data_IF_792898919379
#
_entry.id   IF_792898919379
#
_cell.length_a   1.000
_cell.length_b   1.000
_cell.length_c   1.000
_cell.angle_alpha   90.00
_cell.angle_beta   90.00
_cell.angle_gamma   90.00
#
_symmetry.space_group_name_H-M   'P 1'
#
loop_
_entity.id
_entity.type
_entity.pdbx_description
1 polymer ?
#
# COMPACT_ATOMS: atom_id res chain seq x y z
N UNK A 1 -1.94 -13.55 -27.75
CA UNK A 1 -1.39 -12.90 -27.20
C UNK A 1 -1.79 -13.79 -25.95
N UNK A 2 -1.12 -14.12 -25.01
CA UNK A 2 -0.64 -14.68 -23.84
C UNK A 2 -1.97 -14.25 -22.42
N UNK A 3 -3.43 -14.73 -22.44
CA UNK A 3 -4.21 -14.56 -21.85
C UNK A 3 -3.91 -14.66 -20.23
N UNK A 4 -2.60 -15.06 -19.90
CA UNK A 4 -2.29 -15.71 -18.24
C UNK A 4 -1.83 -13.83 -17.69
N UNK A 5 -1.25 -12.63 -18.80
CA UNK A 5 -1.10 -11.68 -17.67
C UNK A 5 -1.85 -10.50 -17.85
N UNK A 6 -3.23 -10.72 -17.98
CA UNK A 6 -4.05 -10.00 -18.11
C UNK A 6 -4.80 -9.26 -16.58
N UNK A 7 -4.62 -8.31 -16.13
CA UNK A 7 -4.99 -7.59 -15.02
C UNK A 7 -6.76 -7.05 -15.11
N UNK A 8 -7.40 -7.49 -14.37
CA UNK A 8 -8.39 -7.10 -14.21
C UNK A 8 -8.41 -5.97 -13.21
N UNK A 9 -8.54 -5.01 -13.64
CA UNK A 9 -8.59 -4.03 -12.90
C UNK A 9 -9.67 -3.41 -11.54
N UNK A 10 -10.92 -3.91 -12.49
CA UNK A 10 -12.20 -4.10 -11.63
C UNK A 10 -12.49 -5.23 -10.66
N UNK A 11 -11.67 -6.22 -10.83
CA UNK A 11 -11.99 -7.13 -9.96
C UNK A 11 -11.55 -6.96 -8.24
N UNK A 12 -12.82 -7.47 -8.23
CA UNK A 12 -13.02 -7.36 -6.20
C UNK A 12 -12.23 -8.45 -5.81
N UNK A 13 -11.36 -8.50 -4.97
CA UNK A 13 -10.50 -9.36 -4.19
C UNK A 13 -11.19 -10.25 -2.96
N UNK A 14 -12.46 -9.73 -2.46
CA UNK A 14 -13.40 -10.31 -1.81
C UNK A 14 -13.96 -11.12 -2.74
N UNK A 15 -13.77 -11.11 -3.91
CA UNK A 15 -14.93 -12.62 -4.14
C UNK A 15 -14.29 -13.69 -4.79
N UNK A 16 -13.19 -13.84 -4.69
CA UNK A 16 -12.46 -14.92 -4.54
C UNK A 16 -11.82 -15.38 -2.93
N UNK A 17 -12.17 -14.73 -2.08
CA UNK A 17 -11.75 -15.07 -0.73
C UNK A 17 -12.35 -15.35 -0.18
N UNK A 18 -12.07 -16.51 0.75
CA UNK A 18 -12.91 -17.51 1.80
C UNK A 18 -13.68 -16.52 2.70
N UNK A 19 -15.08 -16.97 2.82
CA UNK A 19 -15.59 -16.11 3.67
C UNK A 19 -14.97 -15.65 5.26
N UNK A 20 -15.29 -15.06 5.54
CA UNK A 20 -14.51 -14.39 6.98
C UNK A 20 -12.99 -14.17 6.85
N UNK A 21 -12.29 -14.85 5.73
CA UNK A 21 -11.00 -14.42 5.53
C UNK A 21 -10.31 -12.64 5.28
N UNK A 22 -9.33 -12.72 5.41
CA UNK A 22 -8.64 -11.22 4.74
C UNK A 22 -8.16 -11.44 3.57
N UNK A 23 -8.49 -10.72 2.77
CA UNK A 23 -8.08 -10.83 1.11
C UNK A 23 -6.88 -10.81 0.72
N UNK A 24 -6.11 -9.72 1.78
CA UNK A 24 -4.61 -9.33 1.72
C UNK A 24 -3.84 -11.13 1.72
N UNK A 25 -4.71 -12.11 2.74
CA UNK A 25 -3.74 -13.11 2.91
C UNK A 25 -4.31 -14.61 1.95
N UNK A 26 -5.47 -14.17 1.45
CA UNK A 26 -6.34 -15.30 0.81
C UNK A 26 -6.85 -14.95 -0.48
N UNK A 27 -6.67 -14.43 -0.90
CA UNK A 27 -7.15 -13.87 -2.13
C UNK A 27 -6.03 -14.69 -3.47
N UNK A 28 -6.75 -15.89 -3.96
CA UNK A 28 -5.17 -16.42 -5.19
C UNK A 28 -4.98 -15.32 -5.93
N UNK A 29 -6.13 -14.62 -6.76
CA UNK A 29 -6.03 -13.32 -7.79
C UNK A 29 -5.25 -12.46 -7.28
N UNK A 30 -5.41 -12.03 -6.16
CA UNK A 30 -4.51 -10.60 -6.12
C UNK A 30 -3.26 -10.93 -5.69
N UNK A 31 -2.76 -12.57 -5.48
CA UNK A 31 -1.34 -13.10 -5.00
C UNK A 31 -0.99 -12.95 -6.48
N UNK A 32 -1.68 -14.03 -7.71
CA UNK A 32 -1.31 -13.40 -8.81
C UNK A 32 -1.12 -12.31 -9.72
N UNK A 33 -1.51 -11.03 -9.30
CA UNK A 33 -1.57 -9.70 -9.52
C UNK A 33 -0.25 -9.18 -9.09
N UNK A 34 -0.40 -9.41 -8.01
CA UNK A 34 0.89 -9.13 -7.15
C UNK A 34 1.90 -9.44 -7.89
N UNK A 35 1.95 -10.78 -8.32
CA UNK A 35 2.82 -11.52 -9.07
C UNK A 35 3.32 -11.08 -10.33
N UNK A 36 2.59 -10.61 -11.43
CA UNK A 36 2.85 -9.85 -12.78
C UNK A 36 2.89 -8.89 -12.29
N UNK A 37 2.93 -7.79 -11.82
CA UNK A 37 2.85 -6.70 -11.50
C UNK A 37 4.06 -6.28 -11.16
N UNK A 38 4.92 -6.70 -9.99
CA UNK A 38 6.15 -6.62 -9.92
C UNK A 38 7.17 -6.90 -9.96
N UNK A 39 7.07 -8.54 -11.24
CA UNK A 39 7.80 -9.32 -11.49
C UNK A 39 8.25 -8.50 -12.82
N UNK A 40 9.03 -7.07 -12.85
CA UNK A 40 9.88 -6.81 -13.74
C UNK A 40 10.91 -6.09 -13.54
N UNK A 41 11.44 -5.06 -14.78
CA UNK A 41 12.87 -4.61 -14.50
C UNK A 41 13.01 -3.52 -13.12
N UNK A 42 13.98 -3.76 -12.03
CA UNK A 42 14.38 -2.69 -11.13
C UNK A 42 14.81 -1.02 -11.83
N UNK A 43 14.82 -0.18 -11.24
CA UNK A 43 15.86 0.89 -12.16
C UNK A 43 17.41 0.76 -12.72
N UNK A 44 17.82 -0.72 -11.96
CA UNK A 44 19.29 -1.07 -12.40
C UNK A 44 19.51 -1.76 -13.43
N UNK A 45 18.51 -2.64 -13.92
CA UNK A 45 17.91 -3.31 -14.79
C UNK A 45 17.69 -5.17 -14.80
N UNK A 46 18.41 -5.19 -13.69
CA UNK A 46 18.18 -6.62 -12.66
C UNK A 46 16.55 -6.98 -12.84
N UNK A 47 16.09 -7.61 -13.51
CA UNK A 47 14.50 -8.36 -13.08
C UNK A 47 14.03 -8.89 -11.44
N UNK A 48 13.33 -7.88 -11.09
CA UNK A 48 12.73 -8.38 -9.80
C UNK A 48 11.56 -9.18 -9.67
N UNK A 49 12.46 -10.76 -9.93
CA UNK A 49 11.33 -11.78 -10.69
C UNK A 49 10.40 -12.33 -8.74
N UNK A 50 9.19 -12.42 -8.84
CA UNK A 50 8.67 -12.80 -7.92
C UNK A 50 8.45 -14.51 -8.11
N UNK A 51 8.76 -15.33 -6.93
CA UNK A 51 7.98 -16.19 -6.82
C UNK A 51 6.58 -16.77 -6.02
N UNK A 52 5.81 -17.06 -6.40
CA UNK A 52 4.59 -17.33 -5.28
C UNK A 52 4.50 -19.10 -4.79
N UNK A 53 5.52 -19.85 -4.90
CA UNK A 53 5.32 -21.05 -4.78
C UNK A 53 6.11 -21.72 -3.47
N UNK A 54 6.51 -21.06 -3.20
CA UNK A 54 7.66 -21.20 -1.85
C UNK A 54 5.99 -21.21 -0.83
N UNK A 55 6.37 -22.55 0.18
CA UNK A 55 5.54 -22.87 1.32
C UNK A 55 5.45 -21.73 2.46
N UNK A 56 4.20 -21.38 2.54
CA UNK A 56 4.24 -20.23 4.29
C UNK A 56 4.43 -18.98 3.82
N UNK A 57 5.14 -18.62 2.28
CA UNK A 57 5.62 -17.20 1.94
C UNK A 57 4.35 -16.81 1.13
N UNK A 58 4.08 -15.23 0.97
CA UNK A 58 3.18 -15.24 -0.01
C UNK A 58 3.71 -14.56 -1.09
N UNK A 59 5.16 -13.84 -1.06
CA UNK A 59 6.21 -13.91 -2.36
C UNK A 59 7.53 -13.73 -2.34
N UNK A 60 7.83 -14.08 -2.77
CA UNK A 60 9.46 -14.18 -2.65
C UNK A 60 10.41 -13.83 -4.05
N UNK A 61 11.28 -13.26 -3.73
CA UNK A 61 12.42 -12.68 -4.57
C UNK A 61 13.63 -13.23 -3.78
N UNK A 62 14.52 -14.04 -4.84
CA UNK A 62 15.85 -14.49 -4.58
C UNK A 62 16.95 -13.85 -5.57
N UNK A 63 17.82 -13.11 -5.65
CA UNK A 63 19.18 -13.11 -6.97
C UNK A 63 20.14 -12.56 -6.19
N UNK A 64 20.52 -12.13 -7.08
CA UNK A 64 22.08 -11.35 -6.84
C UNK A 64 21.93 -9.84 -6.11
N UNK A 65 20.64 -9.67 -6.07
CA UNK A 65 20.34 -8.07 -5.03
C UNK A 65 20.17 -8.31 -3.97
N UNK A 66 19.45 -9.76 -3.62
CA UNK A 66 19.01 -9.62 -2.07
C UNK A 66 17.78 -11.14 -2.04
N UNK A 67 17.42 -11.34 -0.98
CA UNK A 67 16.58 -12.32 -0.98
C UNK A 67 15.70 -11.20 -0.13
N UNK A 68 14.22 -11.18 -0.93
CA UNK A 68 13.09 -10.61 -0.43
C UNK A 68 11.54 -11.53 0.21
N UNK A 69 10.89 -11.02 1.09
CA UNK A 69 9.71 -11.97 1.23
C UNK A 69 8.76 -11.04 1.44
N UNK A 70 7.77 -10.81 0.48
CA UNK A 70 6.81 -9.89 0.56
C UNK A 70 5.39 -10.10 0.84
N UNK A 71 4.65 -9.17 1.64
CA UNK A 71 3.17 -9.16 1.72
C UNK A 71 2.17 -8.37 1.36
N UNK A 72 1.16 -8.53 0.92
CA UNK A 72 -0.34 -7.66 0.97
C UNK A 72 -0.62 -6.90 1.77
N UNK A 73 -0.41 -5.59 1.80
CA UNK A 73 -1.58 -4.81 2.75
C UNK A 73 -2.67 -3.65 1.67
N UNK A 74 -3.74 -3.73 2.35
CA UNK A 74 -4.33 -2.49 2.05
C UNK A 74 -3.93 -0.53 2.02
N UNK A 75 -4.27 0.10 1.37
CA UNK A 75 -4.58 1.29 0.99
C UNK A 75 -5.16 1.97 1.84
N UNK A 76 -6.21 1.70 1.63
CA UNK A 76 -7.55 2.27 3.03
C UNK A 76 -7.88 1.40 4.24
N UNK A 77 -7.24 2.16 5.20
CA UNK A 77 -7.42 1.29 6.90
C UNK A 77 -8.59 1.53 7.17
N UNK A 78 -9.13 0.14 7.59
CA UNK A 78 -10.61 -0.26 8.01
C UNK A 78 -11.32 1.08 8.84
N UNK A 79 -10.41 1.66 9.65
CA UNK A 79 -10.38 2.26 11.24
C UNK A 79 -11.89 1.62 11.91
N UNK A 80 -12.47 0.24 11.62
CA UNK A 80 -13.09 0.03 12.29
C UNK A 80 -12.67 -0.20 13.85
N UNK A 81 -12.02 -0.32 14.50
CA UNK A 81 -11.05 -0.19 16.07
C UNK A 81 -11.00 1.11 16.59
N UNK A 82 -11.47 2.50 15.71
CA UNK A 82 -11.42 3.64 16.67
C UNK A 82 -12.91 4.00 16.53
N UNK A 83 -13.32 4.55 17.37
CA UNK A 83 -14.63 4.36 18.59
C UNK A 83 -15.21 5.58 17.52
N UNK A 84 -14.19 7.21 17.10
CA UNK A 84 -14.59 8.42 16.73
C UNK A 84 -14.94 8.25 15.31
N UNK A 85 -14.03 7.16 14.87
CA UNK A 85 -14.43 7.24 13.32
C UNK A 85 -15.27 6.18 12.77
N UNK A 86 -15.62 5.02 13.43
CA UNK A 86 -16.78 3.99 13.26
C UNK A 86 -17.96 4.87 13.63
N UNK A 87 -18.15 6.14 14.92
CA UNK A 87 -19.36 6.81 14.49
C UNK A 87 -19.64 7.21 13.26
N UNK A 88 -18.39 8.00 12.59
CA UNK A 88 -18.55 8.79 11.13
C UNK A 88 -19.06 7.99 10.51
N UNK A 89 -18.32 6.63 10.46
CA UNK A 89 -18.62 5.23 9.16
C UNK A 89 -20.50 5.24 9.38
N UNK A 90 -20.69 4.84 10.80
CA UNK A 90 -22.29 5.22 10.90
C UNK A 90 -23.04 5.62 10.19
N UNK A 91 -22.79 6.99 9.94
CA UNK A 91 -23.76 8.01 10.02
C UNK A 91 -23.55 7.84 7.99
N UNK A 92 -22.47 6.96 7.30
CA UNK A 92 -22.43 6.91 5.76
C UNK A 92 -23.60 5.93 5.01
N UNK A 93 -24.24 6.31 4.45
CA UNK A 93 -25.46 5.53 3.24
C UNK A 93 -24.39 4.18 3.37
N UNK A 94 -24.76 2.89 3.59
CA UNK A 94 -24.64 1.19 3.31
C UNK A 94 -23.97 1.48 1.76
N UNK A 95 -25.00 2.02 0.87
CA UNK A 95 -24.29 1.85 -0.60
C UNK A 95 -22.90 2.86 -0.53
N UNK A 96 -23.17 3.70 -0.29
CA UNK A 96 -21.72 4.32 -0.19
C UNK A 96 -20.31 3.33 0.19
N UNK A 97 -21.02 2.84 1.90
CA UNK A 97 -19.51 2.25 2.04
C UNK A 97 -19.20 0.77 1.29
N UNK A 98 -20.29 0.35 0.67
CA UNK A 98 -20.09 -0.44 0.30
C UNK A 98 -19.11 -0.63 -1.78
N UNK A 99 -19.27 0.92 -2.18
CA UNK A 99 -19.04 1.16 -3.08
C UNK A 99 -17.77 1.17 -2.51
N UNK A 100 -16.87 2.32 -1.45
CA UNK A 100 -15.70 2.27 -0.72
C UNK A 100 -14.85 0.96 -0.50
N UNK A 101 -15.54 -0.02 0.16
CA UNK A 101 -15.10 -1.29 0.36
C UNK A 101 -14.66 -1.85 -0.80
N UNK A 102 -15.33 -1.99 -1.54
CA UNK A 102 -15.22 -2.46 -3.24
C UNK A 102 -13.62 -2.16 -3.69
N UNK A 103 -13.86 -0.88 -4.11
CA UNK A 103 -12.95 0.29 -4.68
C UNK A 103 -11.54 -0.49 -4.14
N UNK A 104 -11.34 -0.21 -2.75
CA UNK A 104 -10.41 -0.74 -1.80
C UNK A 104 -10.18 -2.01 -1.81
N UNK A 105 -10.68 -3.11 -2.13
CA UNK A 105 -10.53 -3.99 -3.06
C UNK A 105 -9.75 -4.45 -4.01
N UNK A 106 -9.97 -3.92 -5.27
CA UNK A 106 -9.39 -3.92 -6.31
C UNK A 106 -7.53 -3.54 -6.46
N UNK A 107 -6.87 -4.19 -7.14
CA UNK A 107 -5.46 -3.76 -7.47
C UNK A 107 -4.98 -2.51 -7.10
N UNK A 108 -5.70 -1.44 -7.48
CA UNK A 108 -4.94 0.15 -7.17
C UNK A 108 -4.93 0.21 -5.72
N UNK A 109 -5.87 -0.55 -5.21
CA UNK A 109 -6.20 -0.15 -3.67
C UNK A 109 -5.42 -0.98 -2.74
N UNK A 110 -4.00 -2.19 -3.37
CA UNK A 110 -3.75 -3.40 -2.61
C UNK A 110 -2.07 -2.71 -3.06
N UNK A 111 -1.20 -3.10 -2.28
CA UNK A 111 0.17 -3.12 -1.94
C UNK A 111 0.78 -4.37 -1.37
N UNK A 112 2.21 -3.96 -1.60
CA UNK A 112 3.40 -4.78 -1.17
C UNK A 112 4.23 -4.43 -0.70
N UNK A 113 4.44 -4.98 0.79
CA UNK A 113 5.76 -4.41 1.48
C UNK A 113 6.40 -5.59 1.80
N UNK A 114 7.70 -5.59 2.53
CA UNK A 114 9.00 -6.36 3.09
C UNK A 114 7.64 -6.90 4.59
N UNK A 115 7.50 -8.55 4.49
CA UNK A 115 6.78 -9.07 4.75
C UNK A 115 7.69 -9.84 6.36
N UNK A 116 9.17 -10.48 6.15
CA UNK A 116 9.88 -11.05 6.56
C UNK A 116 10.19 -10.60 8.23
N UNK A 117 9.89 -10.80 9.89
CA UNK A 117 10.46 -10.43 10.47
C UNK A 117 11.51 -10.50 11.22
N UNK A 118 12.26 -9.16 10.76
CA UNK A 118 14.10 -8.98 10.92
C UNK A 118 14.15 -8.99 12.35
N UNK A 119 14.92 -10.07 13.17
CA UNK A 119 15.01 -9.77 14.76
C UNK A 119 13.85 -9.53 15.41
N UNK A 120 12.53 -10.53 15.12
CA UNK A 120 11.31 -10.52 15.52
C UNK A 120 10.61 -9.61 15.86
N UNK A 121 11.28 -8.32 15.61
CA UNK A 121 10.41 -7.11 15.44
C UNK A 121 9.10 -7.32 14.45
N UNK A 122 8.17 -5.97 14.59
CA UNK A 122 6.72 -5.99 13.69
C UNK A 122 7.95 -5.22 12.26
N UNK A 123 6.97 -6.17 11.20
CA UNK A 123 6.77 -5.49 9.67
C UNK A 123 6.45 -4.37 9.54
N UNK A 124 6.67 -3.59 8.48
CA UNK A 124 6.22 -2.34 7.76
C UNK A 124 4.86 -2.42 8.23
N UNK A 125 3.69 -3.65 7.44
CA UNK A 125 2.37 -3.62 8.04
C UNK A 125 2.00 -3.50 9.51
N UNK A 126 2.80 -3.98 10.21
CA UNK A 126 2.52 -4.15 11.38
C UNK A 126 2.77 -2.63 12.08
N UNK A 127 3.78 -2.09 12.10
CA UNK A 127 4.44 -0.82 12.22
C UNK A 127 2.96 0.19 11.98
N UNK A 128 2.92 0.38 10.77
CA UNK A 128 1.97 1.24 10.06
C UNK A 128 0.34 1.26 10.83
N UNK A 129 0.57 -0.03 10.97
CA UNK A 129 -1.34 -0.09 11.62
C UNK A 129 -0.99 -0.20 12.81
N UNK A 130 -0.22 -0.29 13.82
CA UNK A 130 -0.44 0.10 15.00
C UNK A 130 0.77 1.64 15.67
N UNK A 131 0.92 2.14 14.73
CA UNK A 131 1.51 3.30 15.29
C UNK A 131 1.09 4.18 15.21
N UNK A 132 0.47 5.36 16.39
CA UNK A 132 -0.70 5.98 16.86
C UNK A 132 -0.45 7.38 15.95
N UNK A 133 0.56 7.91 15.30
CA UNK A 133 1.08 8.97 14.53
C UNK A 133 0.77 8.35 12.58
N UNK A 134 0.46 7.20 12.68
CA UNK A 134 0.56 6.79 11.15
C UNK A 134 -0.83 5.75 11.36
N UNK A 135 -1.10 5.31 12.18
CA UNK A 135 -2.76 4.76 12.11
C UNK A 135 -3.52 4.21 10.74
N UNK A 136 -2.34 3.48 9.99
CA UNK A 136 -2.61 2.48 9.04
C UNK A 136 -2.50 3.46 7.92
N UNK A 137 -2.79 4.63 7.79
CA UNK A 137 -2.69 5.75 6.50
C UNK A 137 -1.79 5.58 5.74
N UNK A 138 -2.23 5.03 4.22
CA UNK A 138 -1.33 4.51 3.13
C UNK A 138 -0.22 6.26 2.69
N UNK A 139 -1.28 7.46 2.96
CA UNK A 139 -0.31 8.27 2.20
C UNK A 139 0.70 9.04 3.27
N UNK A 140 0.28 9.14 4.60
CA UNK A 140 1.31 8.60 6.11
C UNK A 140 2.62 7.71 5.94
N UNK A 141 2.55 6.50 5.03
CA UNK A 141 3.30 5.48 5.39
C UNK A 141 4.29 5.79 4.23
N UNK A 142 3.78 6.27 2.89
CA UNK A 142 4.46 6.80 1.67
C UNK A 142 5.60 8.33 2.11
N UNK A 143 5.13 9.21 3.06
CA UNK A 143 5.78 10.08 3.77
C UNK A 143 7.10 9.60 4.36
N UNK A 144 6.26 8.65 5.35
CA UNK A 144 7.64 8.02 6.14
C UNK A 144 8.79 7.54 5.50
N UNK A 145 8.37 6.52 4.17
CA UNK A 145 9.34 6.07 2.83
C UNK A 145 10.28 7.40 2.19
N UNK A 146 9.57 8.12 2.05
CA UNK A 146 10.25 9.39 1.28
C UNK A 146 10.88 10.18 2.33
N UNK A 147 10.31 10.29 3.54
CA UNK A 147 11.86 10.84 5.06
C UNK A 147 12.89 9.67 4.59
N UNK A 148 12.74 8.64 4.47
CA UNK A 148 13.44 7.60 5.02
C UNK A 148 14.49 7.80 3.58
N UNK A 149 14.41 7.84 2.37
CA UNK A 149 15.19 8.25 1.29
C UNK A 149 15.73 9.48 1.44
N UNK A 150 15.99 10.52 1.90
CA UNK A 150 16.10 11.67 2.43
C UNK A 150 16.72 11.69 3.69
N UNK A 151 16.80 10.66 4.60
CA UNK A 151 17.61 10.76 5.82
C UNK A 151 16.81 11.66 7.13
N UNK A 152 15.78 12.10 6.64
CA UNK A 152 14.73 12.39 7.75
C UNK A 152 13.97 11.63 8.79
N UNK A 153 14.06 12.37 10.12
CA UNK A 153 13.29 11.46 10.63
C UNK A 153 11.50 11.77 10.38
N UNK A 154 11.14 9.97 11.04
CA UNK A 154 9.57 9.85 10.73
C UNK A 154 9.44 8.79 11.65
N UNK A 155 7.81 8.43 11.93
CA UNK A 155 7.15 7.57 12.85
C UNK A 155 7.51 5.97 12.75
N UNK A 156 8.40 5.72 11.10
CA UNK A 156 8.35 4.63 11.12
C UNK A 156 10.64 4.31 10.72
N UNK A 157 11.16 5.33 10.81
CA UNK A 157 12.50 5.07 10.62
C UNK A 157 13.47 3.99 11.10
N UNK A 158 12.79 4.27 12.39
CA UNK A 158 13.65 2.37 12.97
C UNK A 158 13.53 0.83 12.05
N UNK A 159 11.72 1.13 11.86
CA UNK A 159 11.51 -0.05 10.84
C UNK A 159 12.00 0.09 9.49
N UNK A 160 11.95 1.22 8.73
CA UNK A 160 12.31 1.19 7.83
C UNK A 160 13.53 0.76 7.31
N UNK A 161 14.62 1.41 8.03
CA UNK A 161 15.99 1.02 8.38
C UNK A 161 16.31 -0.59 8.48
N UNK A 162 15.48 -1.42 8.96
CA UNK A 162 15.81 -2.73 8.90
C UNK A 162 15.72 -3.37 7.53
N UNK A 163 14.56 -2.57 6.73
CA UNK A 163 14.71 -3.34 5.45
C UNK A 163 15.49 -2.02 4.30
N UNK A 164 16.56 -1.58 4.65
CA UNK A 164 16.78 -0.40 3.87
C UNK A 164 17.46 -1.39 2.31
N UNK A 165 18.32 -2.29 2.48
CA UNK A 165 18.31 -3.34 1.33
C UNK A 165 17.41 -2.94 0.14
N UNK A 166 16.25 -3.37 1.10
CA UNK A 166 14.95 -3.64 0.03
C UNK A 166 14.60 -1.96 -0.59
N UNK A 167 14.38 -1.00 -0.08
CA UNK A 167 14.57 0.27 0.04
C UNK A 167 15.56 0.83 -1.61
N UNK A 168 16.71 0.67 -0.75
CA UNK A 168 18.00 0.53 -1.85
C UNK A 168 17.77 0.27 -3.36
N UNK A 169 16.74 -1.07 -3.86
CA UNK A 169 16.75 -1.67 -5.22
C UNK A 169 15.95 -0.30 -5.85
N UNK A 170 15.98 0.17 -5.54
CA UNK A 170 14.83 1.52 -6.12
C UNK A 170 15.45 2.63 -6.41
N UNK A 171 17.03 2.93 -5.94
CA UNK A 171 17.79 3.78 -6.51
C UNK A 171 17.21 5.34 -5.99
N UNK A 172 16.32 5.40 -5.30
CA UNK A 172 15.30 6.63 -4.69
C UNK A 172 13.86 6.33 -4.17
N UNK A 173 13.47 7.68 -3.59
CA UNK A 173 11.90 8.16 -3.92
C UNK A 173 11.16 7.87 -5.13
N UNK A 174 11.95 8.51 -6.20
CA UNK A 174 11.45 9.00 -7.03
C UNK A 174 11.36 7.03 -7.84
N UNK A 175 12.35 6.51 -7.84
CA UNK A 175 12.10 4.88 -8.40
C UNK A 175 11.11 4.40 -7.89
N UNK A 176 11.10 4.10 -6.39
CA UNK A 176 9.99 3.48 -5.59
C UNK A 176 8.78 3.86 -6.06
N UNK A 177 8.40 5.25 -6.06
CA UNK A 177 6.99 5.50 -6.41
C UNK A 177 6.74 5.20 -8.16
N UNK A 178 7.54 5.11 -8.85
CA UNK A 178 7.50 4.53 -10.11
C UNK A 178 7.49 3.49 -10.63
N UNK A 179 8.24 2.02 -9.60
CA UNK A 179 7.87 1.36 -9.68
C UNK A 179 6.89 0.75 -8.77
N UNK A 180 6.23 0.87 -7.92
CA UNK A 180 5.19 0.92 -7.51
C UNK A 180 3.66 1.54 -8.05
N UNK A 181 3.45 2.15 -8.83
CA UNK A 181 2.95 2.91 -9.79
C UNK A 181 2.54 4.15 -8.86
N UNK A 182 3.10 4.99 -8.15
CA UNK A 182 2.32 5.46 -6.76
C UNK A 182 2.69 7.14 -7.30
N UNK A 183 2.44 7.44 -8.27
CA UNK A 183 2.47 8.55 -9.09
C UNK A 183 1.29 9.76 -8.44
N UNK A 184 0.23 9.27 -8.88
CA UNK A 184 -0.96 9.68 -8.24
C UNK A 184 -1.11 10.35 -6.73
N UNK A 185 -0.08 9.85 -6.26
CA UNK A 185 -0.21 9.99 -4.53
C UNK A 185 1.49 11.17 -4.35
N UNK A 186 1.85 11.57 -5.49
CA UNK A 186 2.97 12.47 -5.12
C UNK A 186 2.54 13.58 -5.43
N UNK A 187 3.69 15.09 -5.73
CA UNK A 187 3.66 15.65 -6.75
C UNK A 187 4.98 15.83 -8.43
N UNK A 188 4.43 16.17 -9.06
CA UNK A 188 5.36 16.15 -10.36
C UNK A 188 6.48 16.01 -10.20
N UNK A 189 6.48 16.65 -9.52
CA UNK A 189 8.33 16.61 -9.22
C UNK A 189 8.92 15.42 -8.12
N UNK A 190 8.29 14.93 -7.60
CA UNK A 190 8.62 13.55 -6.56
C UNK A 190 8.92 14.33 -5.08
N UNK A 191 8.78 15.75 -4.74
CA UNK A 191 9.35 16.21 -3.57
C UNK A 191 8.37 15.95 -2.08
N UNK A 192 7.33 16.23 -2.94
CA UNK A 192 5.98 15.88 -1.36
C UNK A 192 4.79 15.01 -1.78
N UNK A 193 4.28 14.18 -0.61
CA UNK A 193 3.59 13.30 -0.97
C UNK A 193 1.82 14.27 -0.88
N UNK A 194 0.80 13.95 -1.87
CA UNK A 194 -0.37 14.37 -1.31
C UNK A 194 -1.42 13.54 -0.64
N UNK A 195 -1.65 14.23 0.60
CA UNK A 195 -1.90 13.94 2.15
C UNK A 195 -3.98 13.42 1.78
N UNK A 196 -4.31 12.44 2.11
CA UNK A 196 -5.45 12.66 2.36
C UNK A 196 -6.71 13.28 2.68
N UNK A 197 -5.74 13.85 4.17
CA UNK A 197 -6.16 14.67 5.33
C UNK A 197 -5.41 15.76 5.46
N UNK A 198 -5.50 17.22 5.34
CA UNK A 198 -4.14 18.22 5.79
C UNK A 198 -3.59 17.25 6.57
N UNK A 199 -1.80 17.91 6.26
CA UNK A 199 -1.01 17.08 7.58
C UNK A 199 0.30 18.16 7.16
N UNK A 200 0.84 18.35 8.24
CA UNK A 200 1.85 19.31 8.41
C UNK A 200 3.42 18.69 8.60
N UNK A 201 3.18 17.57 10.10
CA UNK A 201 3.99 17.39 10.62
C UNK A 201 3.39 16.18 11.35
N UNK A 202 3.93 15.15 12.31
CA UNK A 202 4.24 14.03 12.48
C UNK A 202 3.61 13.74 14.21
N UNK A 203 4.39 15.37 14.43
CA UNK A 203 4.18 15.60 15.73
C UNK A 203 3.00 16.44 15.79
N UNK A 204 2.68 17.27 14.99
CA UNK A 204 1.48 18.53 15.27
C UNK A 204 0.02 17.83 14.54
N UNK A 205 0.02 17.17 13.38
CA UNK A 205 -1.10 16.24 12.23
C UNK A 205 -1.73 15.30 13.28
N UNK A 206 -3.20 15.58 13.46
CA UNK A 206 -3.96 13.95 13.67
C UNK A 206 -3.81 13.12 12.85
N UNK A 207 -3.33 11.84 12.98
CA UNK A 207 -3.65 11.01 11.86
C UNK A 207 -4.91 10.40 11.31
N UNK A 208 -5.63 10.70 11.87
CA UNK A 208 -6.86 10.94 11.71
C UNK A 208 -8.26 11.91 11.34
N UNK A 209 -9.22 11.42 10.89
CA UNK A 209 -10.01 13.15 10.21
C UNK A 209 -10.54 13.35 11.16
N UNK A 210 -10.93 14.80 11.50
CA UNK A 210 -11.59 15.66 12.89
C UNK A 210 -13.02 15.60 13.07
N UNK A 211 -13.64 15.24 11.64
CA UNK A 211 -14.77 15.48 11.67
C UNK A 211 -15.65 14.64 10.71
N UNK A 212 -16.73 14.72 10.56
CA UNK A 212 -17.91 14.09 9.32
C UNK A 212 -16.99 14.26 7.77
N UNK A 213 -17.30 15.76 7.57
CA UNK A 213 -17.10 16.18 6.55
C UNK A 213 -15.56 15.58 6.39
N UNK A 214 -14.26 16.29 7.11
CA UNK A 214 -12.72 15.84 6.83
C UNK A 214 -12.66 14.35 6.25
N UNK A 215 -13.61 13.54 7.19
CA UNK A 215 -13.90 11.87 7.23
C UNK A 215 -14.47 11.49 5.07
N UNK A 216 -15.41 12.42 4.96
CA UNK A 216 -15.73 12.18 4.00
C UNK A 216 -14.69 12.64 2.68
N UNK A 217 -14.04 13.46 2.71
CA UNK A 217 -12.96 14.72 2.08
C UNK A 217 -11.90 13.03 2.27
N UNK A 218 -11.51 12.99 3.11
CA UNK A 218 -10.40 11.34 3.11
C UNK A 218 -10.91 10.17 2.10
N UNK A 219 -12.21 9.98 2.22
CA UNK A 219 -12.73 8.61 1.67
C UNK A 219 -12.22 9.58 0.21
N UNK A 220 -13.08 10.41 -0.14
CA UNK A 220 -13.21 10.96 -1.80
C UNK A 220 -11.12 11.23 -2.22
N UNK A 221 -10.22 11.60 -1.50
CA UNK A 221 -8.87 11.44 -1.96
C UNK A 221 -8.27 9.86 -1.81
N UNK A 222 -8.88 8.89 -1.45
CA UNK A 222 -8.37 7.69 -1.54
C UNK A 222 -9.02 7.12 -2.64
N UNK A 223 -10.10 7.26 -2.62
CA UNK A 223 -10.88 6.72 -3.94
C UNK A 223 -10.29 7.08 -5.01
N UNK A 224 -10.14 8.79 -5.49
CA UNK A 224 -9.53 9.15 -6.74
C UNK A 224 -8.17 8.52 -7.13
N UNK A 225 -6.99 8.50 -5.57
CA UNK A 225 -6.24 7.58 -5.89
C UNK A 225 -6.61 6.23 -6.27
N UNK A 226 -7.00 5.33 -5.81
CA UNK A 226 -7.05 4.43 -6.38
C UNK A 226 -7.25 4.34 -7.67
N UNK A 227 -8.40 4.79 -7.90
CA UNK A 227 -8.66 4.72 -9.19
C UNK A 227 -8.10 5.20 -10.12
N UNK A 228 -7.38 6.39 -9.96
CA UNK A 228 -5.95 6.64 -10.70
C UNK A 228 -4.85 6.05 -11.29
N UNK A 229 -4.66 5.04 -9.76
CA UNK A 229 -3.77 3.88 -9.94
C UNK A 229 -4.34 2.74 -10.69
N UNK A 230 -5.52 2.54 -10.59
CA UNK A 230 -5.86 1.47 -11.18
C UNK A 230 -5.91 1.76 -12.98
N UNK A 231 -5.99 2.98 -13.19
CA UNK A 231 -6.04 3.29 -14.68
C UNK A 231 -4.90 3.44 -15.16
N UNK A 232 -3.37 3.42 -14.40
CA UNK A 232 -2.08 3.61 -14.40
C UNK A 232 -1.30 2.09 -14.55
N UNK A 233 -2.12 1.58 -13.99
CA UNK A 233 -2.12 -0.12 -13.75
C UNK A 233 -2.43 -0.88 -15.05
N UNK A 234 -3.94 -0.39 -15.75
CA UNK A 234 -4.36 -0.67 -17.41
C UNK A 234 -3.46 -0.01 -17.87
N UNK A 235 -3.19 0.82 -17.85
CA UNK A 235 -1.98 1.16 -19.47
C UNK A 235 -0.79 0.72 -19.26
N UNK A 236 -0.09 -0.10 -18.40
CA UNK A 236 0.73 -0.22 -18.22
C UNK A 236 1.36 -1.95 -18.34
N UNK A 237 0.39 -2.63 -18.24
CA UNK A 237 -0.02 -4.00 -19.05
C UNK A 237 -0.55 -3.94 -20.81
#
# INVERSE_FOLDING_TARGET
MDMSRHIDINFVFRWDTPQGKDPDAFSPKLRTYHKILWSKPLPSGVVFELDDTTPHIYLHHRSEVGEFFLSSDAVIPTFRKDRRISHFISQIPVDEREVLDRIGYTIGGMMVFPGNRLGRKMTINGARGFHPRIKDRFDLTVECIRRHYHNERSPLSDTLARYADFFGLFGGFRGYVEFFLLQDLVTDDYSAVRFFTPFEDFSTSSPLPGSFDAYREYRQFAVDFINARNSRIFESN
#
